data_IF_667890978382
#
_entry.id   IF_667890978382
#
_cell.length_a   1.000
_cell.length_b   1.000
_cell.length_c   1.000
_cell.angle_alpha   90.00
_cell.angle_beta   90.00
_cell.angle_gamma   90.00
#
_symmetry.space_group_name_H-M   'P 1'
#
loop_
_entity.id
_entity.type
_entity.pdbx_description
1 polymer ?
#
# COMPACT_ATOMS: atom_id res chain seq x y z
N UNK A 1 0.47 -0.48 2.69
CA UNK A 1 0.60 -2.35 2.28
C UNK A 1 1.59 -2.12 0.96
N UNK A 2 2.04 -1.30 0.07
CA UNK A 2 2.66 -1.43 -0.86
C UNK A 2 4.62 -1.44 -0.77
N UNK A 3 4.31 -0.53 0.58
CA UNK A 3 6.03 -0.30 0.70
C UNK A 3 6.58 -0.29 2.05
N UNK A 4 5.31 -0.22 3.13
CA UNK A 4 5.88 0.43 4.81
C UNK A 4 5.72 -0.72 5.07
N UNK A 5 4.08 -1.24 5.24
CA UNK A 5 3.62 -2.21 6.47
C UNK A 5 3.89 -3.35 6.13
N UNK A 6 4.64 -4.50 7.18
CA UNK A 6 4.85 -6.00 7.10
C UNK A 6 4.65 -6.44 8.74
N UNK A 7 3.81 -7.02 8.72
CA UNK A 7 3.88 -8.15 9.89
C UNK A 7 4.68 -8.89 10.10
N UNK A 8 5.52 -9.05 10.86
CA UNK A 8 6.78 -10.62 10.82
C UNK A 8 6.01 -11.44 12.16
N UNK A 9 6.18 -12.93 11.99
CA UNK A 9 5.99 -13.92 13.10
C UNK A 9 7.25 -14.25 13.32
N UNK A 10 7.86 -14.32 14.57
CA UNK A 10 8.94 -14.96 15.18
C UNK A 10 8.32 -15.80 16.06
N UNK A 11 9.13 -17.37 15.89
CA UNK A 11 8.78 -18.06 17.08
C UNK A 11 7.13 -18.43 17.10
N UNK A 12 6.36 -18.17 16.24
CA UNK A 12 5.29 -18.42 16.75
C UNK A 12 4.13 -17.53 16.85
N UNK A 13 4.98 -15.99 17.24
CA UNK A 13 4.60 -14.58 18.14
C UNK A 13 4.78 -13.47 16.75
N UNK A 14 3.87 -12.55 17.49
CA UNK A 14 3.81 -11.65 16.90
C UNK A 14 4.92 -10.73 17.55
N UNK A 15 6.29 -10.12 17.27
CA UNK A 15 7.17 -9.83 18.20
C UNK A 15 6.99 -8.26 18.20
N UNK A 16 6.44 -7.47 17.26
CA UNK A 16 6.12 -6.00 17.63
C UNK A 16 5.16 -5.70 18.86
N UNK A 17 5.85 -4.70 19.61
CA UNK A 17 5.41 -4.41 20.79
C UNK A 17 4.67 -2.75 20.53
N UNK A 18 4.97 -1.91 19.06
CA UNK A 18 4.64 -0.71 18.97
C UNK A 18 4.44 -0.16 17.90
N UNK A 19 4.03 0.94 17.31
CA UNK A 19 3.96 1.32 16.00
C UNK A 19 5.39 1.75 15.19
N UNK A 20 6.43 1.72 16.30
CA UNK A 20 8.12 1.50 15.73
C UNK A 20 8.25 0.25 14.83
N UNK A 21 7.65 -0.96 15.84
CA UNK A 21 7.97 -2.22 14.97
C UNK A 21 7.26 -2.19 14.09
N UNK A 22 5.76 -2.15 13.64
CA UNK A 22 4.97 -1.77 12.41
C UNK A 22 4.92 -0.35 11.99
N UNK A 23 5.55 -0.37 10.75
CA UNK A 23 5.57 0.88 10.83
C UNK A 23 3.99 1.02 9.61
N UNK A 24 3.55 2.42 9.51
CA UNK A 24 2.50 2.57 9.13
C UNK A 24 2.79 3.69 7.90
N UNK A 25 2.57 4.32 7.18
CA UNK A 25 2.44 5.71 6.48
C UNK A 25 2.69 6.68 7.63
N UNK A 26 3.38 7.79 7.17
CA UNK A 26 3.05 9.33 8.01
C UNK A 26 3.06 9.94 6.80
N UNK A 27 2.75 11.22 7.58
CA UNK A 27 2.03 12.37 6.70
C UNK A 27 3.09 12.88 5.30
N UNK A 28 4.59 12.73 5.54
CA UNK A 28 5.87 12.33 4.56
C UNK A 28 5.65 11.47 3.43
N UNK A 29 4.85 10.57 3.97
CA UNK A 29 4.76 9.03 2.59
C UNK A 29 3.61 9.63 1.79
N UNK A 30 3.06 10.47 1.98
CA UNK A 30 1.20 10.62 1.43
C UNK A 30 1.30 11.60 0.31
N UNK A 31 1.98 11.39 -0.85
CA UNK A 31 1.48 12.57 -1.78
C UNK A 31 0.55 13.20 -2.06
N UNK A 32 0.40 14.17 -3.24
CA UNK A 32 -1.06 14.84 -3.14
C UNK A 32 -2.00 13.78 -3.88
N UNK A 33 -3.22 13.76 -3.48
CA UNK A 33 -4.34 12.73 -3.76
C UNK A 33 -5.11 13.47 -5.23
N UNK A 34 -5.17 13.55 -6.16
CA UNK A 34 -6.42 13.84 -6.79
C UNK A 34 -7.64 13.25 -6.86
N UNK A 35 -8.72 13.56 -6.13
CA UNK A 35 -9.59 12.50 -6.20
C UNK A 35 -10.82 13.13 -7.53
N UNK A 36 -11.30 11.75 -8.04
CA UNK A 36 -12.47 12.29 -9.30
C UNK A 36 -13.82 11.59 -8.41
N UNK A 37 -14.71 11.84 -8.48
CA UNK A 37 -16.22 11.47 -7.83
C UNK A 37 -16.80 11.07 -9.56
N UNK A 38 -16.76 9.63 -9.98
CA UNK A 38 -17.87 9.86 -10.60
C UNK A 38 -19.44 8.99 -10.25
N UNK A 39 -20.25 9.84 -11.27
CA UNK A 39 -21.41 9.99 -10.66
C UNK A 39 -22.25 8.58 -11.72
N UNK A 40 -22.94 8.23 -11.23
CA UNK A 40 -23.16 6.72 -11.74
C UNK A 40 -24.55 6.57 -11.49
N UNK A 41 -24.77 5.50 -10.75
CA UNK A 41 -26.67 4.85 -10.51
C UNK A 41 -27.13 5.84 -9.58
N UNK A 42 -28.34 6.28 -9.65
CA UNK A 42 -29.14 7.22 -8.73
C UNK A 42 -29.33 6.62 -7.33
N UNK A 43 -28.98 4.95 -7.19
CA UNK A 43 -28.93 4.49 -5.96
C UNK A 43 -27.42 5.18 -5.02
N UNK A 44 -27.01 5.11 -4.07
CA UNK A 44 -26.31 4.84 -3.59
C UNK A 44 -25.56 3.64 -3.05
N UNK A 45 -24.31 3.78 -3.55
CA UNK A 45 -23.40 2.03 -3.59
C UNK A 45 -22.15 3.11 -2.45
N UNK A 46 -21.81 1.59 -1.80
CA UNK A 46 -20.17 1.21 -0.95
C UNK A 46 -18.91 1.92 -1.74
N UNK A 47 -18.26 3.30 -1.24
CA UNK A 47 -16.95 3.49 -1.92
C UNK A 47 -15.77 3.23 -0.89
N UNK A 48 -15.77 2.44 0.47
CA UNK A 48 -15.31 3.02 1.83
C UNK A 48 -13.62 2.14 1.15
N UNK A 49 -13.62 0.70 0.50
CA UNK A 49 -12.53 0.06 0.26
C UNK A 49 -12.00 0.54 -1.20
N UNK A 50 -12.76 1.06 -2.09
CA UNK A 50 -12.77 1.86 -3.81
C UNK A 50 -11.11 1.84 -3.54
N UNK A 51 -10.71 2.93 -2.79
CA UNK A 51 -9.22 2.80 -2.88
C UNK A 51 -8.17 1.77 -2.65
N UNK A 52 -8.06 1.54 -1.37
CA UNK A 52 -7.70 0.33 -0.85
C UNK A 52 -7.84 -0.97 -1.85
N UNK A 53 -8.46 -1.69 -3.00
CA UNK A 53 -9.12 -2.68 -3.33
C UNK A 53 -7.79 -1.95 -4.71
N UNK A 54 -7.65 -1.13 -4.85
CA UNK A 54 -6.24 -0.97 -6.63
C UNK A 54 -5.01 0.13 -5.79
N UNK A 55 -5.19 0.99 -4.77
CA UNK A 55 -3.90 1.46 -4.33
C UNK A 55 -2.45 0.77 -4.89
N UNK A 56 -2.46 -0.84 -4.00
CA UNK A 56 -0.96 -1.17 -4.42
C UNK A 56 -0.51 -1.72 -5.34
N UNK A 57 -1.79 -2.67 -5.89
CA UNK A 57 -1.35 -2.59 -7.57
C UNK A 57 -1.22 -1.40 -8.16
N UNK A 58 -1.09 -0.24 -8.33
CA UNK A 58 -1.43 0.80 -9.09
C UNK A 58 0.31 1.22 -8.58
N UNK A 59 0.61 0.92 -7.35
CA UNK A 59 2.22 1.51 -6.99
C UNK A 59 2.56 1.01 -7.41
N UNK A 60 2.93 -1.03 -7.19
CA UNK A 60 3.66 -1.62 -7.70
C UNK A 60 4.26 -1.87 -9.23
N UNK A 61 2.89 -1.21 -10.22
CA UNK A 61 3.26 -1.52 -11.49
C UNK A 61 3.47 -0.20 -11.69
N UNK A 62 3.94 1.33 -11.46
CA UNK A 62 4.66 2.12 -11.60
C UNK A 62 6.16 2.04 -11.16
N UNK A 63 6.24 1.10 -10.22
CA UNK A 63 7.51 0.62 -9.83
C UNK A 63 8.21 -0.32 -10.91
N UNK A 64 7.38 -1.64 -11.41
CA UNK A 64 7.66 -2.01 -12.49
C UNK A 64 7.75 -1.53 -13.90
N UNK A 65 7.12 -0.12 -14.03
CA UNK A 65 7.10 0.63 -15.05
C UNK A 65 8.32 1.31 -15.24
N UNK A 66 9.28 1.70 -14.09
CA UNK A 66 10.03 2.28 -13.65
C UNK A 66 11.60 1.61 -13.75
N UNK A 67 11.49 -0.05 -13.16
CA UNK A 67 12.54 -0.57 -12.97
C UNK A 67 12.83 -1.87 -14.24
N UNK A 68 11.63 -1.87 -14.43
CA UNK A 68 11.54 -3.55 -15.80
C UNK A 68 11.04 -4.23 -14.78
N UNK A 69 10.95 -4.41 -13.60
CA UNK A 69 10.85 -5.65 -12.68
C UNK A 69 9.60 -5.62 -11.79
N UNK A 70 8.59 -6.56 -11.96
CA UNK A 70 7.47 -6.59 -11.22
C UNK A 70 7.83 -7.49 -9.68
N UNK A 71 6.75 -6.57 -8.99
CA UNK A 71 7.47 -7.38 -7.54
C UNK A 71 6.22 -7.99 -7.61
N UNK A 72 6.58 -9.52 -6.89
CA UNK A 72 5.25 -11.05 -6.22
C UNK A 72 5.71 -10.70 -5.23
N UNK A 73 6.13 -9.75 -3.84
CA UNK A 73 5.95 -9.82 -2.76
C UNK A 73 5.94 -8.48 -2.65
N UNK A 74 4.83 -8.22 -1.37
CA UNK A 74 4.96 -7.57 -0.65
C UNK A 74 5.72 -7.35 0.57
N UNK A 75 5.98 -5.98 1.28
CA UNK A 75 6.08 -4.55 0.55
C UNK A 75 7.71 -4.94 -0.14
N UNK A 76 7.44 -3.90 -1.37
CA UNK A 76 7.74 -3.69 -1.74
C UNK A 76 9.57 -3.33 -2.21
N UNK A 77 10.91 -3.41 -1.46
CA UNK A 77 11.80 -3.16 -0.86
C UNK A 77 12.79 -2.71 -1.93
N UNK A 78 13.57 -1.84 -2.39
CA UNK A 78 14.79 -1.61 -2.97
C UNK A 78 15.81 -2.33 -2.02
N UNK A 79 16.43 -3.07 -3.11
CA UNK A 79 17.49 -3.82 -2.28
C UNK A 79 18.73 -2.82 -2.89
N UNK A 80 19.39 -2.70 -1.82
CA UNK A 80 20.40 -1.59 -1.39
C UNK A 80 21.56 -2.29 -2.69
N UNK A 81 22.15 -0.85 -3.85
CA UNK A 81 22.93 -1.19 -4.24
C UNK A 81 24.54 -2.29 -3.70
#
# INVERSE_FOLDING_TARGET
MALREELMIEDGAIPAESFFDYTVPVMSDVPDIQIRLIEGSPVPAGAGETAITCATAAITNAIAAITGETATRLPVRHAPA
#
